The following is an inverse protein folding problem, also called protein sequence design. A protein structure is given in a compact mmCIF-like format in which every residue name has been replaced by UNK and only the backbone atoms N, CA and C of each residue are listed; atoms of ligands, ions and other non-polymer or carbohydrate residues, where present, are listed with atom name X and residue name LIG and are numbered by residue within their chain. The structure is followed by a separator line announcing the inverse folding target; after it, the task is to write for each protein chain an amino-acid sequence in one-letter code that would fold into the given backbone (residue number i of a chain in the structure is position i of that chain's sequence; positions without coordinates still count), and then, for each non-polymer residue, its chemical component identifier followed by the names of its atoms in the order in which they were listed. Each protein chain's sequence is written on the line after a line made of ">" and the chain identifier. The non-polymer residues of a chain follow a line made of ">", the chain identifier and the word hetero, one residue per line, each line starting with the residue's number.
data_IF_908905345484
#
_entry.id   IF_908905345484
#
_cell.length_a   1.000
_cell.length_b   1.000
_cell.length_c   1.000
_cell.angle_alpha   90.00
_cell.angle_beta   90.00
_cell.angle_gamma   90.00
#
_symmetry.space_group_name_H-M   'P 1'
#
loop_
_entity.id
_entity.type
_entity.pdbx_description
1 polymer ?
#
# COMPACT_ATOMS: atom_id res chain seq x y z
N UNK A 1 8.60 76.24 64.35
CA UNK A 1 8.02 73.88 63.38
C UNK A 1 9.21 73.83 62.71
N UNK A 2 9.89 73.20 63.12
CA UNK A 2 9.85 71.52 63.13
C UNK A 2 9.04 70.79 62.39
N UNK A 3 9.89 70.33 61.92
CA UNK A 3 10.20 69.05 61.40
C UNK A 3 10.93 67.96 61.10
N UNK A 4 12.36 67.72 61.54
CA UNK A 4 12.89 66.40 60.68
C UNK A 4 12.72 65.13 61.36
N UNK A 5 12.63 63.52 61.38
CA UNK A 5 13.92 63.27 59.86
C UNK A 5 13.04 62.01 59.26
N UNK A 6 14.39 61.15 58.58
CA UNK A 6 14.09 59.96 58.06
C UNK A 6 13.81 59.45 57.67
N UNK A 7 13.82 58.58 55.97
CA UNK A 7 13.65 57.52 55.66
C UNK A 7 15.40 57.28 54.69
N UNK A 8 16.49 56.64 55.04
CA UNK A 8 17.02 55.72 54.48
C UNK A 8 17.16 54.77 54.51
N UNK A 9 16.82 54.15 53.08
CA UNK A 9 16.21 52.44 52.74
C UNK A 9 17.74 52.14 51.24
N UNK A 10 18.36 51.28 52.59
CA UNK A 10 19.51 50.70 51.44
C UNK A 10 19.02 49.60 51.16
N UNK A 11 19.12 49.90 49.76
CA UNK A 11 19.03 48.03 49.01
C UNK A 11 20.22 47.28 48.73
N UNK A 12 20.69 46.46 49.36
CA UNK A 12 22.12 45.73 48.95
C UNK A 12 21.26 44.57 48.39
N UNK A 13 22.40 43.54 47.90
CA UNK A 13 21.86 42.16 47.39
C UNK A 13 21.13 42.46 46.41
N UNK A 14 20.63 41.32 44.98
CA UNK A 14 21.84 40.20 44.99
C UNK A 14 22.50 40.06 43.49
N UNK A 15 23.70 40.04 43.30
CA UNK A 15 24.14 39.63 42.32
C UNK A 15 23.95 38.58 41.76
N UNK A 16 22.61 38.24 41.32
CA UNK A 16 22.10 36.97 40.80
C UNK A 16 23.04 36.27 40.02
N UNK A 17 24.26 35.12 39.85
CA UNK A 17 24.22 34.55 38.72
C UNK A 17 23.38 33.77 37.79
N UNK A 18 22.36 34.84 37.23
CA UNK A 18 21.69 34.42 35.86
C UNK A 18 22.75 33.16 35.47
N UNK A 19 22.72 32.21 35.26
CA UNK A 19 23.13 31.00 34.40
C UNK A 19 22.63 31.77 32.78
N UNK A 20 23.65 32.14 32.16
CA UNK A 20 23.24 32.46 30.61
C UNK A 20 22.37 31.07 29.91
N UNK A 21 21.17 31.18 29.70
CA UNK A 21 20.60 29.76 29.38
C UNK A 21 21.61 30.21 28.03
N UNK A 22 22.46 29.17 27.99
CA UNK A 22 23.11 28.62 26.52
C UNK A 22 21.47 28.18 25.80
N UNK A 23 21.41 28.81 24.29
CA UNK A 23 20.83 27.77 23.65
C UNK A 23 21.47 27.37 22.83
N UNK A 24 21.47 26.05 23.06
CA UNK A 24 21.81 25.33 23.13
C UNK A 24 21.44 25.15 21.76
N UNK A 25 22.17 25.54 20.69
CA UNK A 25 22.57 25.02 19.10
C UNK A 25 22.35 23.32 19.22
N UNK A 26 21.23 22.83 18.53
CA UNK A 26 21.39 21.90 18.15
C UNK A 26 22.78 21.37 17.50
N UNK A 27 23.40 19.72 18.06
CA UNK A 27 24.57 19.97 17.34
C UNK A 27 24.52 19.55 15.60
N UNK A 28 25.60 20.29 15.33
CA UNK A 28 25.49 19.94 13.94
C UNK A 28 25.96 18.76 13.31
N UNK A 29 25.12 17.67 12.99
CA UNK A 29 25.33 16.05 13.24
C UNK A 29 25.22 15.27 12.72
N UNK A 30 24.27 15.78 11.79
CA UNK A 30 23.30 14.86 10.47
C UNK A 30 22.81 15.81 9.65
N UNK A 31 23.20 17.27 9.14
CA UNK A 31 22.89 17.64 7.69
C UNK A 31 24.22 17.75 6.81
N UNK A 32 25.15 18.30 7.82
CA UNK A 32 26.30 18.82 6.78
C UNK A 32 27.90 18.55 7.30
N UNK A 33 27.81 18.26 8.77
CA UNK A 33 29.37 17.88 9.16
C UNK A 33 30.08 16.52 9.22
N UNK A 34 29.51 15.96 8.19
CA UNK A 34 30.69 14.71 7.80
C UNK A 34 31.52 14.99 6.62
N UNK A 35 32.38 14.90 6.14
CA UNK A 35 33.71 15.06 5.43
C UNK A 35 33.10 14.21 4.01
N UNK A 36 33.26 14.63 2.87
CA UNK A 36 32.93 13.84 1.59
C UNK A 36 32.72 12.56 1.42
N UNK A 37 31.74 11.30 1.84
CA UNK A 37 31.89 10.67 2.20
C UNK A 37 30.88 10.28 2.86
N UNK A 38 29.36 9.52 1.85
CA UNK A 38 28.32 9.05 2.26
C UNK A 38 27.93 8.48 3.27
N UNK A 39 27.53 9.41 4.12
CA UNK A 39 26.98 9.49 5.82
C UNK A 39 25.32 9.00 5.34
N UNK A 40 24.77 7.97 4.92
CA UNK A 40 23.35 7.66 4.64
C UNK A 40 22.68 8.03 5.87
N UNK A 41 21.58 8.78 5.97
CA UNK A 41 20.89 8.61 7.24
C UNK A 41 19.70 7.76 6.97
N UNK A 42 19.34 6.65 8.16
CA UNK A 42 18.02 5.59 8.47
C UNK A 42 17.63 5.93 9.05
N UNK A 43 16.25 6.62 8.82
CA UNK A 43 14.85 6.88 9.93
C UNK A 43 14.50 5.43 10.48
N UNK A 44 14.29 5.35 11.65
CA UNK A 44 13.56 4.04 12.63
C UNK A 44 12.19 4.55 13.13
N UNK A 45 12.12 5.82 12.85
CA UNK A 45 10.86 6.34 13.83
C UNK A 45 10.52 7.45 13.06
N UNK A 46 9.68 8.35 13.51
CA UNK A 46 9.31 9.43 13.41
C UNK A 46 9.97 10.79 14.22
N UNK A 47 10.73 9.87 15.25
CA UNK A 47 11.53 10.68 16.17
C UNK A 47 13.12 11.28 15.08
N UNK A 48 13.40 10.11 14.38
CA UNK A 48 14.45 10.55 13.53
C UNK A 48 14.76 11.24 12.38
N UNK A 49 13.37 10.76 11.68
CA UNK A 49 12.94 12.01 11.14
C UNK A 49 12.27 13.20 11.41
N UNK A 50 12.08 13.61 12.73
CA UNK A 50 11.93 15.27 13.33
C UNK A 50 13.49 15.17 13.79
N UNK A 51 14.40 14.69 13.94
CA UNK A 51 15.77 15.55 13.89
C UNK A 51 16.20 15.83 12.55
N UNK A 52 15.72 15.77 11.31
CA UNK A 52 16.00 16.44 9.88
C UNK A 52 15.14 17.82 9.64
N UNK A 53 14.51 18.18 10.67
CA UNK A 53 14.11 19.67 10.88
C UNK A 53 14.96 21.02 10.95
N UNK A 54 16.21 20.57 10.89
CA UNK A 54 17.28 21.54 10.70
C UNK A 54 18.14 21.34 9.75
N UNK A 55 17.96 20.70 9.06
CA UNK A 55 18.26 20.36 7.57
C UNK A 55 17.86 20.40 6.66
N UNK A 56 18.35 21.65 5.85
CA UNK A 56 17.98 22.26 4.31
C UNK A 56 18.33 21.24 3.57
N UNK A 57 19.53 20.60 3.64
CA UNK A 57 19.90 19.88 2.62
C UNK A 57 20.21 18.48 3.29
N UNK A 58 20.46 17.61 2.69
CA UNK A 58 20.84 16.12 3.11
C UNK A 58 21.90 15.45 2.27
N UNK A 59 23.27 15.36 2.89
CA UNK A 59 24.24 15.21 1.59
C UNK A 59 24.68 14.09 1.09
N UNK A 60 23.76 12.77 1.56
CA UNK A 60 23.32 11.11 1.36
C UNK A 60 22.49 10.90 1.50
N UNK A 61 22.13 9.63 0.98
CA UNK A 61 20.78 8.78 0.78
C UNK A 61 19.97 8.91 1.99
N UNK A 62 18.39 8.70 2.27
CA UNK A 62 17.76 8.72 3.24
C UNK A 62 17.08 7.24 3.04
N UNK A 63 17.37 6.53 4.62
CA UNK A 63 16.83 4.82 3.99
C UNK A 63 15.56 4.93 5.26
N UNK A 64 14.56 4.57 5.03
CA UNK A 64 13.60 4.18 5.90
C UNK A 64 13.75 2.50 6.34
N UNK A 65 14.05 2.37 7.61
CA UNK A 65 14.21 0.99 8.23
C UNK A 65 12.81 0.14 7.93
N UNK A 66 13.16 -1.18 7.12
CA UNK A 66 12.05 -2.08 7.52
C UNK A 66 11.49 -2.07 8.88
N UNK A 67 12.43 -1.99 9.90
CA UNK A 67 11.41 -1.81 11.26
C UNK A 67 9.94 -0.59 11.82
N UNK A 68 9.90 0.22 10.55
CA UNK A 68 9.43 1.53 10.40
C UNK A 68 7.58 0.80 10.63
N UNK A 69 6.74 1.57 11.34
CA UNK A 69 5.49 1.61 11.41
C UNK A 69 4.82 2.83 11.10
N UNK A 70 3.29 3.32 11.05
CA UNK A 70 2.89 4.27 10.74
C UNK A 70 3.58 4.80 9.75
N UNK A 71 3.28 6.62 9.97
CA UNK A 71 3.44 7.36 9.04
C UNK A 71 5.06 8.12 9.15
N UNK A 72 5.84 8.24 8.02
CA UNK A 72 6.94 9.10 8.60
C UNK A 72 6.51 10.57 8.03
N UNK A 73 6.53 11.36 8.24
CA UNK A 73 6.63 12.93 7.77
C UNK A 73 8.09 13.71 8.13
N UNK A 74 8.80 13.66 6.71
CA UNK A 74 10.44 14.57 6.61
C UNK A 74 9.63 16.00 6.36
N UNK A 75 9.94 16.81 7.13
CA UNK A 75 9.99 18.39 7.17
C UNK A 75 11.35 19.01 7.16
N UNK A 76 11.17 20.21 6.14
CA UNK A 76 12.42 21.31 6.27
C UNK A 76 13.84 20.76 5.16
N UNK A 77 13.35 19.51 4.92
CA UNK A 77 14.18 18.80 4.01
C UNK A 77 13.86 19.08 2.41
N UNK A 78 14.41 20.15 2.11
CA UNK A 78 14.24 20.94 0.45
C UNK A 78 15.11 19.81 -0.97
N UNK A 79 16.64 19.56 -0.18
CA UNK A 79 17.12 18.73 -1.17
C UNK A 79 17.91 17.25 -0.53
N UNK A 80 17.67 16.41 -0.93
CA UNK A 80 18.79 15.18 -1.20
C UNK A 80 19.61 14.77 -2.19
N UNK A 81 20.76 14.85 -1.76
CA UNK A 81 22.19 14.10 -2.95
C UNK A 81 22.11 13.32 -2.61
N UNK A 82 21.33 11.96 -2.13
CA UNK A 82 21.52 10.72 -2.43
C UNK A 82 20.13 10.49 -3.04
N UNK A 83 19.96 8.88 -2.60
CA UNK A 83 18.88 8.25 -2.94
C UNK A 83 17.67 8.54 -1.72
N UNK A 84 16.14 8.54 -1.88
CA UNK A 84 15.12 8.35 -1.12
C UNK A 84 15.01 6.81 -1.04
N UNK A 85 15.33 5.61 -0.56
CA UNK A 85 14.82 4.23 -0.09
C UNK A 85 13.81 3.95 0.73
N UNK A 86 13.12 3.49 0.52
CA UNK A 86 12.20 2.52 1.53
C UNK A 86 11.96 0.75 0.94
N UNK A 87 12.12 -0.06 1.79
CA UNK A 87 12.40 -1.33 1.02
C UNK A 87 11.64 -2.65 2.12
N UNK A 88 10.79 -3.23 2.12
CA UNK A 88 10.26 -3.80 2.93
C UNK A 88 9.97 -3.51 3.95
N UNK A 89 9.42 -2.36 4.27
CA UNK A 89 8.62 -1.52 5.75
C UNK A 89 7.44 -1.91 5.55
N UNK A 90 6.36 -3.00 5.70
CA UNK A 90 5.06 -3.67 5.50
C UNK A 90 4.72 -2.80 6.40
N UNK A 91 5.46 -1.99 7.59
CA UNK A 91 4.34 -1.52 8.48
C UNK A 91 4.19 -0.37 8.30
N UNK A 92 4.81 0.42 7.21
CA UNK A 92 4.71 2.00 6.76
C UNK A 92 3.35 2.22 5.99
N UNK A 93 2.34 2.93 6.84
CA UNK A 93 0.97 3.34 5.96
C UNK A 93 1.18 4.71 5.08
N UNK A 94 1.72 5.64 5.79
CA UNK A 94 2.13 6.71 4.91
C UNK A 94 3.20 7.40 4.40
N UNK A 95 4.15 8.20 3.29
CA UNK A 95 5.34 8.94 3.53
C UNK A 95 5.16 10.25 2.90
N UNK A 96 5.14 11.55 3.65
CA UNK A 96 5.03 12.58 3.66
C UNK A 96 6.36 13.28 3.32
N UNK A 97 6.84 13.53 2.40
CA UNK A 97 7.58 14.80 2.07
C UNK A 97 7.43 16.31 1.65
N UNK A 98 6.65 17.27 2.66
CA UNK A 98 6.19 18.52 2.07
C UNK A 98 7.25 19.51 1.23
N UNK A 99 7.82 19.85 1.55
CA UNK A 99 8.84 20.91 1.02
C UNK A 99 10.05 20.52 0.62
N UNK A 100 10.01 18.54 -0.07
CA UNK A 100 11.29 18.43 -0.58
C UNK A 100 11.21 18.49 -2.24
N UNK A 101 11.72 19.47 -2.60
CA UNK A 101 12.06 19.98 -3.88
C UNK A 101 12.79 19.24 -5.04
N UNK A 102 14.04 18.53 -4.58
CA UNK A 102 14.94 17.98 -5.50
C UNK A 102 15.82 16.52 -4.55
N UNK A 103 15.80 15.57 -5.40
CA UNK A 103 16.46 14.33 -4.98
C UNK A 103 17.48 14.03 -6.27
N UNK A 104 18.88 13.92 -6.02
CA UNK A 104 19.94 13.89 -7.08
C UNK A 104 20.08 12.50 -7.16
N UNK A 105 20.13 11.58 -6.62
CA UNK A 105 19.54 10.33 -6.22
C UNK A 105 18.73 9.78 -7.15
N UNK A 106 18.11 8.15 -6.63
CA UNK A 106 16.63 7.90 -6.90
C UNK A 106 15.93 7.85 -5.87
N UNK A 107 14.50 7.63 -6.12
CA UNK A 107 13.52 7.49 -5.07
C UNK A 107 13.23 6.02 -5.29
N UNK A 108 13.38 5.25 -4.41
CA UNK A 108 12.44 3.80 -4.16
C UNK A 108 12.14 3.13 -3.62
N UNK A 109 11.30 2.84 -3.54
CA UNK A 109 9.47 2.81 -2.77
C UNK A 109 9.05 1.57 -2.74
N UNK A 110 9.81 0.00 -2.22
CA UNK A 110 9.34 -1.04 -2.56
C UNK A 110 8.64 -2.03 -1.85
N UNK A 111 7.88 -3.02 -1.79
CA UNK A 111 7.28 -4.02 -1.60
C UNK A 111 7.00 -3.25 0.21
N UNK A 112 6.16 -2.30 0.40
CA UNK A 112 5.57 -1.31 1.21
C UNK A 112 4.34 -1.97 1.84
N UNK A 113 3.94 -3.16 1.96
CA UNK A 113 2.46 -4.03 2.46
C UNK A 113 1.42 -2.95 2.88
N UNK A 114 1.90 -2.19 3.51
CA UNK A 114 0.34 -1.44 4.22
C UNK A 114 0.46 0.15 4.10
N UNK A 115 1.46 0.42 2.75
CA UNK A 115 1.69 1.82 2.48
C UNK A 115 -0.08 2.39 1.19
N UNK A 116 -0.24 3.49 2.14
CA UNK A 116 -1.80 3.71 1.23
C UNK A 116 -1.59 5.12 0.78
N UNK A 117 -0.38 6.29 1.24
CA UNK A 117 -0.76 7.22 0.76
C UNK A 117 0.92 7.91 0.30
N UNK A 118 1.31 8.43 -0.87
CA UNK A 118 2.89 9.31 -0.49
C UNK A 118 2.56 10.48 -0.89
N UNK A 119 3.20 11.14 -0.38
CA UNK A 119 2.81 12.68 -0.86
C UNK A 119 4.41 13.14 -0.72
N UNK A 120 4.85 14.01 -2.01
CA UNK A 120 5.96 14.77 -2.19
C UNK A 120 5.03 15.87 -2.78
N UNK A 121 5.17 16.94 -2.38
CA UNK A 121 4.18 18.19 -2.48
C UNK A 121 4.57 18.92 -3.96
N UNK A 122 6.34 19.29 -3.51
CA UNK A 122 6.48 20.50 -3.92
C UNK A 122 7.77 19.68 -5.03
N UNK A 123 8.01 18.17 -5.01
CA UNK A 123 8.99 17.68 -5.74
C UNK A 123 9.20 17.95 -7.13
N UNK A 124 9.86 18.77 -7.45
CA UNK A 124 10.25 19.12 -8.95
C UNK A 124 11.16 18.69 -9.59
N UNK A 125 12.04 17.71 -9.36
CA UNK A 125 13.20 17.81 -10.20
C UNK A 125 13.96 16.15 -9.24
N UNK A 126 13.89 14.93 -10.07
CA UNK A 126 15.02 13.71 -9.46
C UNK A 126 15.78 13.78 -10.70
N UNK A 127 17.26 13.44 -10.76
CA UNK A 127 18.47 13.45 -11.05
C UNK A 127 18.53 12.09 -11.44
N UNK A 128 17.85 10.97 -10.97
CA UNK A 128 17.77 9.58 -11.64
C UNK A 128 16.16 9.64 -11.53
N UNK A 129 15.77 7.86 -11.36
CA UNK A 129 14.98 7.31 -11.47
C UNK A 129 14.07 6.94 -10.56
N UNK A 130 12.66 7.19 -10.30
CA UNK A 130 11.57 7.07 -9.44
C UNK A 130 11.17 5.62 -9.88
N UNK A 131 11.22 4.85 -8.64
CA UNK A 131 10.68 3.33 -8.45
C UNK A 131 9.92 3.04 -7.32
N UNK A 132 8.44 3.09 -7.66
CA UNK A 132 7.73 3.09 -6.65
C UNK A 132 6.52 1.86 -7.07
N UNK A 133 7.22 0.55 -6.62
CA UNK A 133 6.86 -1.20 -6.51
C UNK A 133 5.83 -1.76 -5.41
N UNK A 134 5.47 -3.20 -6.17
CA UNK A 134 5.19 -4.01 -4.89
C UNK A 134 4.33 -3.20 -3.70
N UNK A 135 4.04 -1.90 -3.46
CA UNK A 135 2.99 -1.79 -2.82
C UNK A 135 1.43 -1.53 -2.99
N UNK A 136 0.68 -3.41 -2.87
CA UNK A 136 -0.59 -3.25 -3.23
C UNK A 136 -1.66 -2.44 -2.41
N UNK A 137 -1.50 -1.96 -1.59
CA UNK A 137 -2.33 -0.80 -1.00
C UNK A 137 -2.36 0.54 -0.89
N UNK A 138 -1.34 1.00 -1.55
CA UNK A 138 -1.18 2.04 -2.38
C UNK A 138 -2.16 2.60 -2.95
N UNK A 139 -2.97 3.96 -3.15
CA UNK A 139 -4.16 4.71 -2.99
C UNK A 139 -4.16 6.10 -3.87
N UNK A 140 -3.16 6.67 -3.07
CA UNK A 140 -2.73 8.47 -3.36
C UNK A 140 -1.22 8.35 -3.41
N UNK A 141 -1.01 8.68 -4.99
CA UNK A 141 0.21 9.64 -5.23
C UNK A 141 0.33 10.68 -5.71
N UNK A 142 0.76 11.75 -4.80
CA UNK A 142 0.69 13.24 -4.48
C UNK A 142 2.24 13.47 -5.22
N UNK A 143 2.35 13.74 -6.36
CA UNK A 143 3.50 14.47 -7.29
C UNK A 143 2.90 15.72 -7.69
N UNK A 144 2.39 16.66 -7.55
CA UNK A 144 1.71 17.72 -8.07
C UNK A 144 2.93 18.48 -9.10
N UNK A 145 3.85 18.78 -8.54
CA UNK A 145 5.28 20.35 -8.52
C UNK A 145 6.04 19.05 -9.64
N UNK A 146 6.02 18.10 -9.73
CA UNK A 146 7.04 17.33 -10.47
C UNK A 146 6.90 17.66 -11.99
N UNK A 147 8.23 18.36 -12.43
CA UNK A 147 8.68 19.10 -13.61
C UNK A 147 9.44 18.01 -14.18
N UNK A 148 10.38 17.34 -13.37
CA UNK A 148 11.73 16.60 -14.91
C UNK A 148 12.21 15.43 -13.81
N UNK A 149 12.35 13.92 -14.58
CA UNK A 149 12.33 12.80 -13.94
C UNK A 149 14.14 12.58 -15.30
N UNK A 150 14.92 12.46 -14.71
CA UNK A 150 16.40 12.02 -15.61
C UNK A 150 16.27 10.54 -15.84
N UNK A 151 15.82 10.00 -14.60
CA UNK A 151 16.13 8.04 -14.92
C UNK A 151 14.50 7.80 -15.37
N UNK A 152 14.44 6.59 -15.14
CA UNK A 152 12.89 5.73 -15.19
C UNK A 152 11.68 6.09 -14.46
N UNK A 153 11.06 6.14 -15.02
CA UNK A 153 9.36 6.42 -14.19
C UNK A 153 8.86 5.05 -14.05
N UNK A 154 8.88 4.40 -12.91
CA UNK A 154 7.86 3.53 -13.09
C UNK A 154 6.95 3.18 -11.64
N UNK A 155 5.31 3.47 -11.90
CA UNK A 155 4.84 3.61 -10.60
C UNK A 155 3.84 2.49 -10.68
N UNK A 156 3.53 1.61 -9.83
CA UNK A 156 2.73 0.37 -9.49
C UNK A 156 1.87 0.15 -7.97
N UNK A 157 0.70 0.66 -8.39
CA UNK A 157 0.23 0.51 -7.16
C UNK A 157 -1.64 0.41 -7.42
N UNK A 158 -2.29 0.70 -6.41
CA UNK A 158 -3.92 0.45 -6.13
C UNK A 158 -4.73 1.95 -6.68
N UNK A 159 -3.92 2.58 -7.59
CA UNK A 159 -4.34 3.84 -7.46
C UNK A 159 -5.37 4.16 -8.65
N UNK A 160 -6.38 4.93 -8.53
CA UNK A 160 -7.68 5.11 -10.00
C UNK A 160 -7.15 6.30 -10.95
N UNK A 161 -6.65 7.00 -9.91
CA UNK A 161 -6.15 8.47 -11.18
C UNK A 161 -4.19 8.34 -10.67
N UNK A 162 -3.69 9.06 -11.60
CA UNK A 162 -2.72 9.56 -11.50
C UNK A 162 -2.74 10.95 -12.28
N UNK A 163 -2.07 12.03 -11.71
CA UNK A 163 -1.78 13.52 -12.36
C UNK A 163 -0.83 13.91 -11.86
N UNK A 164 -0.17 14.32 -13.37
CA UNK A 164 1.42 14.81 -13.15
C UNK A 164 1.47 16.11 -13.58
N UNK A 165 0.52 16.92 -12.98
CA UNK A 165 0.08 18.66 -14.63
C UNK A 165 1.07 19.35 -14.61
N UNK A 166 2.56 19.32 -13.75
CA UNK A 166 3.75 20.19 -14.25
C UNK A 166 4.83 19.56 -14.80
N UNK A 167 4.35 17.97 -15.06
CA UNK A 167 5.76 17.29 -15.80
C UNK A 167 5.93 17.41 -17.65
N UNK A 168 6.83 18.19 -17.31
CA UNK A 168 7.56 18.52 -19.15
C UNK A 168 8.41 17.82 -19.63
N UNK A 169 9.07 16.61 -18.58
CA UNK A 169 9.89 16.01 -18.82
C UNK A 169 10.79 14.64 -17.90
N UNK A 170 10.48 13.62 -18.71
CA UNK A 170 11.31 12.26 -18.68
C UNK A 170 11.66 11.45 -19.33
N UNK A 171 13.33 11.48 -19.35
CA UNK A 171 14.33 11.16 -19.57
C UNK A 171 14.11 9.90 -20.11
N UNK A 172 14.12 8.87 -18.99
CA UNK A 172 13.74 7.27 -19.07
C UNK A 172 12.67 6.81 -19.63
N UNK A 173 12.27 5.39 -19.34
CA UNK A 173 11.02 4.78 -19.43
C UNK A 173 10.29 5.13 -18.57
N UNK A 174 9.10 4.90 -19.55
CA UNK A 174 7.81 5.39 -17.91
C UNK A 174 6.83 3.81 -18.20
N UNK A 175 6.57 3.67 -17.38
CA UNK A 175 5.74 2.48 -16.93
C UNK A 175 4.93 2.74 -15.84
N UNK A 176 3.54 2.76 -16.06
CA UNK A 176 2.23 2.75 -14.96
C UNK A 176 1.45 2.05 -14.99
N UNK A 177 1.21 1.53 -13.57
CA UNK A 177 0.42 0.33 -12.98
C UNK A 177 -0.83 0.93 -12.04
N UNK A 178 -1.68 1.60 -12.36
CA UNK A 178 -2.91 0.92 -11.22
C UNK A 178 -3.79 -0.02 -11.01
N UNK A 179 -5.00 0.88 -10.46
CA UNK A 179 -6.06 -0.10 -10.48
C UNK A 179 -6.68 -0.56 -11.40
N UNK A 180 -7.34 -1.89 -11.54
CA UNK A 180 -8.37 -2.13 -12.73
C UNK A 180 -8.97 -1.01 -13.48
N UNK A 181 -9.37 -0.42 -13.12
CA UNK A 181 -10.28 0.90 -13.43
C UNK A 181 -9.88 2.19 -13.34
N UNK A 182 -8.25 2.38 -13.26
CA UNK A 182 -7.27 3.35 -13.88
C UNK A 182 -7.72 3.82 -15.06
N UNK A 183 -7.43 5.20 -15.06
CA UNK A 183 -7.56 6.14 -16.42
C UNK A 183 -6.47 6.81 -16.70
N UNK A 184 -6.02 6.05 -17.99
CA UNK A 184 -4.88 6.84 -18.29
C UNK A 184 -4.86 7.96 -19.03
N UNK A 185 -5.88 8.62 -19.49
CA UNK A 185 -6.37 9.62 -20.10
C UNK A 185 -5.78 11.02 -20.03
N UNK A 186 -5.17 11.15 -18.50
CA UNK A 186 -4.08 12.64 -18.75
C UNK A 186 -3.30 12.48 -18.86
N UNK A 187 -2.39 11.22 -18.51
CA UNK A 187 -1.11 11.10 -19.23
C UNK A 187 -0.55 10.66 -20.57
N UNK A 188 -1.68 10.48 -21.21
CA UNK A 188 -1.85 9.70 -22.53
C UNK A 188 -1.80 11.57 -23.49
N UNK A 189 -1.79 12.43 -22.48
CA UNK A 189 -2.06 14.18 -22.96
C UNK A 189 -0.43 14.39 -22.95
N UNK A 190 0.33 14.05 -21.87
CA UNK A 190 1.60 14.27 -21.95
C UNK A 190 2.43 13.54 -22.59
N UNK A 191 2.02 12.35 -22.92
CA UNK A 191 2.74 11.32 -23.89
C UNK A 191 2.11 12.00 -25.73
N UNK A 192 1.49 12.91 -25.91
CA UNK A 192 1.26 13.76 -26.96
C UNK A 192 2.51 14.83 -26.99
N UNK A 193 2.47 15.38 -25.75
CA UNK A 193 2.91 16.73 -25.70
C UNK A 193 4.37 16.61 -25.69
N UNK A 194 5.08 14.98 -25.73
CA UNK A 194 6.01 14.01 -25.82
C UNK A 194 6.87 14.48 -24.45
N UNK A 195 6.58 14.27 -23.45
CA UNK A 195 7.16 14.08 -21.58
C UNK A 195 7.85 13.17 -21.41
N UNK A 196 7.14 11.98 -22.43
CA UNK A 196 8.35 11.14 -22.06
C UNK A 196 9.33 10.48 -23.61
N UNK A 197 10.39 11.01 -23.28
CA UNK A 197 11.24 11.09 -24.26
C UNK A 197 11.71 9.32 -24.67
N UNK A 198 11.63 8.52 -23.44
CA UNK A 198 12.02 7.01 -24.00
C UNK A 198 10.75 6.21 -23.84
N UNK A 199 9.49 6.46 -24.13
CA UNK A 199 8.49 5.59 -24.57
C UNK A 199 7.90 5.41 -23.41
N UNK A 200 6.41 5.77 -23.13
CA UNK A 200 5.58 5.53 -21.75
C UNK A 200 4.80 4.12 -22.46
N UNK A 201 3.93 3.55 -21.24
CA UNK A 201 3.41 2.24 -21.19
C UNK A 201 2.26 2.74 -19.88
N UNK A 202 1.29 2.77 -19.83
CA UNK A 202 0.35 2.78 -18.76
C UNK A 202 -0.54 1.64 -18.88
N UNK A 203 -1.44 1.14 -18.21
CA UNK A 203 -2.18 0.00 -17.97
C UNK A 203 -3.06 0.10 -16.74
N UNK A 204 -4.40 -0.60 -16.83
CA UNK A 204 -4.83 -0.76 -15.47
C UNK A 204 -4.43 -2.02 -15.13
N UNK A 205 -4.39 -2.01 -13.97
CA UNK A 205 -3.74 -3.31 -13.33
C UNK A 205 -5.12 -4.73 -13.47
N UNK A 206 -4.60 -5.39 -14.33
CA UNK A 206 -5.44 -6.54 -14.55
C UNK A 206 -5.23 -7.61 -13.26
N UNK A 207 -5.89 -7.49 -12.25
CA UNK A 207 -6.12 -8.82 -11.66
C UNK A 207 -6.42 -10.18 -12.15
N UNK A 208 -6.04 -10.40 -13.09
CA UNK A 208 -6.22 -11.76 -14.07
C UNK A 208 -4.69 -11.87 -14.29
N UNK A 209 -4.41 -13.27 -13.28
CA UNK A 209 -2.78 -14.13 -13.99
C UNK A 209 -1.71 -13.25 -15.75
N UNK A 210 -0.19 -12.92 -15.33
CA UNK A 210 0.71 -12.89 -16.11
C UNK A 210 0.43 -13.73 -17.67
N UNK A 211 0.10 -12.91 -19.38
CA UNK A 211 0.15 -13.60 -19.99
C UNK A 211 0.87 -14.97 -20.11
N UNK A 212 1.88 -15.46 -19.52
CA UNK A 212 2.80 -16.41 -19.55
C UNK A 212 2.44 -17.72 -18.72
N UNK A 213 1.33 -17.19 -17.27
CA UNK A 213 0.85 -18.08 -16.69
C UNK A 213 -0.57 -18.55 -17.42
N UNK A 214 -1.23 -17.59 -18.05
CA UNK A 214 -2.50 -17.95 -18.58
C UNK A 214 -1.92 -18.99 -19.70
N UNK A 215 -0.98 -18.60 -20.71
CA UNK A 215 -0.81 -19.94 -21.58
C UNK A 215 -0.35 -21.10 -21.37
N UNK A 216 0.56 -21.12 -19.91
CA UNK A 216 0.95 -22.47 -19.83
C UNK A 216 -0.47 -23.79 -19.14
N UNK A 217 -1.25 -23.00 -18.37
CA UNK A 217 -2.67 -23.72 -18.09
C UNK A 217 -3.10 -24.26 -19.33
N UNK A 218 -3.69 -23.61 -20.30
CA UNK A 218 -3.90 -23.63 -21.83
C UNK A 218 -3.10 -24.79 -22.48
N UNK A 219 -2.09 -25.29 -22.82
CA UNK A 219 -0.89 -25.94 -22.83
C UNK A 219 -1.25 -27.32 -21.72
N UNK A 220 -0.95 -27.21 -20.53
CA UNK A 220 -0.77 -27.73 -19.87
C UNK A 220 -2.29 -29.06 -19.44
N UNK A 221 -3.50 -27.92 -20.17
CA UNK A 221 -5.24 -29.10 -20.25
C UNK A 221 -5.01 -30.16 -21.88
N UNK A 222 -4.16 -28.72 -22.36
CA UNK A 222 -4.55 -29.82 -23.66
C UNK A 222 -3.88 -31.53 -23.92
N UNK A 223 -2.25 -31.19 -23.02
CA UNK A 223 -1.77 -32.60 -22.91
C UNK A 223 -2.35 -33.83 -22.30
N UNK A 224 -2.52 -33.19 -20.99
CA UNK A 224 -3.63 -34.30 -19.91
C UNK A 224 -4.73 -34.44 -20.32
N UNK A 225 -5.61 -33.87 -21.16
CA UNK A 225 -6.77 -34.21 -21.77
C UNK A 225 -6.41 -35.43 -23.23
N UNK A 226 -5.41 -34.99 -23.95
CA UNK A 226 -4.76 -36.12 -25.01
C UNK A 226 -4.42 -36.95 -24.40
N UNK A 227 -3.82 -37.42 -23.23
CA UNK A 227 -2.97 -38.24 -22.67
C UNK A 227 -4.23 -39.51 -21.88
N UNK A 228 -5.28 -38.51 -21.72
CA UNK A 228 -6.54 -39.29 -20.97
C UNK A 228 -7.45 -40.39 -21.83
N UNK A 229 -7.87 -39.05 -23.33
CA UNK A 229 -7.90 -40.00 -24.69
C UNK A 229 -7.09 -41.54 -25.01
N UNK A 230 -5.82 -41.16 -24.82
CA UNK A 230 -4.97 -42.42 -25.15
C UNK A 230 -5.34 -43.68 -24.31
N UNK A 231 -4.95 -43.14 -23.23
CA UNK A 231 -5.57 -43.99 -21.95
C UNK A 231 -6.65 -45.04 -22.13
N UNK A 232 -7.63 -44.40 -22.64
CA UNK A 232 -9.09 -44.81 -22.94
C UNK A 232 -9.38 -45.26 -23.77
N UNK A 233 -8.81 -44.87 -25.05
CA UNK A 233 -8.47 -45.48 -25.72
C UNK A 233 -7.63 -47.09 -26.06
N UNK A 234 -6.61 -46.75 -25.24
CA UNK A 234 -5.93 -48.23 -25.13
C UNK A 234 -6.35 -49.43 -24.07
N UNK A 235 -7.12 -48.85 -23.38
CA UNK A 235 -8.05 -49.66 -22.24
C UNK A 235 -9.30 -50.49 -22.91
N UNK A 236 -10.08 -49.90 -24.00
CA UNK A 236 -10.93 -50.13 -24.95
C UNK A 236 -10.38 -50.95 -25.69
N UNK A 237 -9.21 -50.88 -26.33
CA UNK A 237 -8.40 -51.57 -27.45
C UNK A 237 -8.36 -53.26 -26.71
N UNK A 238 -7.60 -52.89 -25.31
CA UNK A 238 -7.16 -54.35 -24.90
C UNK A 238 -8.20 -54.81 -24.33
N UNK A 239 -9.82 -54.36 -23.97
CA UNK A 239 -10.73 -54.80 -23.92
C UNK A 239 -11.36 -55.95 -24.83
N UNK A 240 -11.49 -55.22 -26.59
CA UNK A 240 -11.62 -55.91 -27.58
C UNK A 240 -10.56 -56.98 -27.68
N UNK A 241 -9.42 -56.85 -27.57
CA UNK A 241 -8.47 -57.86 -27.88
C UNK A 241 -9.09 -59.16 -27.03
N UNK A 242 -9.25 -58.94 -25.84
CA UNK A 242 -9.84 -60.02 -25.03
C UNK A 242 -11.42 -61.04 -25.50
N UNK A 243 -11.73 -60.34 -26.02
CA UNK A 243 -13.34 -60.65 -26.33
C UNK A 243 -13.08 -61.64 -28.20
N UNK A 244 -12.09 -61.74 -28.33
CA UNK A 244 -11.71 -62.50 -29.53
C UNK A 244 -10.72 -64.35 -28.98
N UNK A 245 -10.66 -64.54 -27.64
CA UNK A 245 -10.20 -65.50 -27.84
C UNK A 245 -11.09 -66.43 -26.85
N UNK A 246 -12.22 -67.25 -27.16
CA UNK A 246 -12.79 -67.77 -26.23
C UNK A 246 -13.99 -69.06 -27.36
N UNK A 247 -14.04 -69.69 -27.11
CA UNK A 247 -14.48 -70.78 -27.68
C UNK A 247 -13.52 -72.05 -28.47
N UNK A 248 -13.97 -73.31 -28.51
CA UNK A 248 -15.25 -73.88 -27.65
C UNK A 248 -15.23 -75.48 -28.11
N UNK A 249 -15.85 -76.22 -26.59
CA UNK A 249 -16.56 -78.20 -27.07
C UNK A 249 -14.98 -78.55 -26.74
N UNK A 250 -15.21 -80.04 -26.44
CA UNK A 250 -16.29 -80.32 -26.02
C UNK A 250 -15.85 -82.47 -25.23
N UNK A 251 -16.72 -82.47 -24.76
CA UNK A 251 -16.92 -84.07 -24.68
C UNK A 251 -18.02 -84.45 -23.12
N UNK A 252 -18.77 -85.33 -23.98
CA UNK A 252 -20.24 -85.63 -22.58
C UNK A 252 -20.28 -87.38 -22.27
N UNK A 253 -21.64 -87.63 -21.43
CA UNK A 253 -21.61 -88.08 -20.38
C UNK A 253 -21.40 -89.38 -19.78
N UNK A 254 -22.06 -89.77 -18.98
CA UNK A 254 -23.24 -90.10 -18.37
C UNK A 254 -23.52 -89.91 -16.71
N UNK A 255 -24.85 -89.91 -16.23
CA UNK A 255 -25.86 -90.19 -15.31
C UNK A 255 -24.62 -90.37 -13.41
N UNK A 256 -25.23 -89.72 -12.84
CA UNK A 256 -26.27 -89.68 -11.80
C UNK A 256 -26.16 -88.90 -10.40
N UNK A 257 -27.33 -88.58 -10.50
CA UNK A 257 -27.79 -87.71 -8.47
C UNK A 257 -27.44 -88.94 -7.72
N UNK A 258 -27.24 -88.86 -6.18
CA UNK A 258 -28.03 -87.77 -5.52
C UNK A 258 -27.19 -86.88 -4.11
N UNK A 259 -27.88 -86.24 -4.07
CA UNK A 259 -27.47 -84.92 -2.85
C UNK A 259 -26.73 -86.31 -1.36
N UNK A 260 -25.66 -84.88 -1.06
CA UNK A 260 -25.17 -84.89 0.41
C UNK A 260 -23.95 -83.43 -0.17
N UNK A 261 -23.93 -82.78 0.87
CA UNK A 261 -24.56 -82.18 2.53
C UNK A 261 -23.14 -81.98 3.02
N UNK A 262 -22.85 -81.40 4.23
CA UNK A 262 -21.85 -80.65 5.54
C UNK A 262 -20.70 -79.94 4.96
N UNK A 263 -20.40 -79.33 5.73
CA UNK A 263 -19.56 -78.45 5.11
C UNK A 263 -17.82 -78.73 5.27
N UNK A 264 -16.56 -78.03 4.96
CA UNK A 264 -16.26 -77.15 6.25
C UNK A 264 -15.07 -76.27 6.44
N UNK A 265 -14.79 -75.84 7.49
CA UNK A 265 -13.59 -75.08 7.97
C UNK A 265 -12.60 -75.09 7.60
N UNK A 266 -11.16 -74.69 7.93
CA UNK A 266 -10.86 -73.24 8.66
C UNK A 266 -9.56 -73.00 8.50
N UNK A 267 -8.78 -71.83 9.25
CA UNK A 267 -7.24 -71.73 9.29
C UNK A 267 -6.23 -70.84 8.14
N UNK A 268 -6.06 -69.55 8.72
CA UNK A 268 -5.53 -68.70 9.49
C UNK A 268 -4.20 -69.01 9.63
N UNK A 269 -2.93 -68.57 10.39
CA UNK A 269 -2.89 -66.61 10.70
C UNK A 269 -2.36 -65.85 10.00
N UNK A 270 -2.19 -64.57 10.39
CA UNK A 270 -1.27 -63.03 10.79
C UNK A 270 -0.26 -62.74 9.58
N UNK A 271 0.38 -61.58 9.77
CA UNK A 271 -0.02 -60.60 10.71
C UNK A 271 -0.01 -59.26 9.33
N UNK A 272 -0.78 -57.90 10.07
CA UNK A 272 -0.61 -56.68 11.18
C UNK A 272 0.50 -56.02 10.84
N UNK A 273 0.89 -54.82 10.69
CA UNK A 273 -0.19 -53.74 11.48
C UNK A 273 0.33 -52.26 11.16
N UNK A 274 -0.33 -51.14 11.70
CA UNK A 274 -1.50 -50.63 12.58
C UNK A 274 -1.08 -48.92 12.37
N UNK A 275 -2.22 -48.48 13.56
CA UNK A 275 -2.77 -48.88 14.46
C UNK A 275 -4.11 -47.64 14.47
N UNK A 276 -5.12 -48.00 15.46
CA UNK A 276 -6.15 -47.52 16.34
C UNK A 276 -6.35 -47.77 17.50
N UNK A 277 -7.11 -46.92 18.20
CA UNK A 277 -8.74 -46.44 18.35
C UNK A 277 -9.17 -44.86 18.54
N UNK A 278 -9.97 -44.28 17.97
CA UNK A 278 -11.41 -44.84 18.22
C UNK A 278 -12.18 -44.39 19.56
N UNK A 279 -13.52 -44.39 19.33
CA UNK A 279 -14.02 -43.09 20.35
C UNK A 279 -14.88 -44.27 21.09
N UNK A 280 -15.58 -43.39 22.53
CA UNK A 280 -16.59 -44.45 23.93
C UNK A 280 -18.04 -43.63 23.58
N UNK A 281 -19.16 -44.13 24.31
CA UNK A 281 -20.19 -43.51 24.21
C UNK A 281 -21.03 -45.01 24.74
N UNK A 282 -21.87 -44.53 25.57
CA UNK A 282 -23.49 -44.74 25.51
C UNK A 282 -25.03 -43.90 25.66
N UNK A 283 -25.34 -44.44 25.71
CA UNK A 283 -27.11 -44.38 25.66
C UNK A 283 -27.82 -44.61 26.74
N UNK A 284 -29.32 -43.73 26.91
CA UNK A 284 -30.30 -43.29 26.16
C UNK A 284 -31.42 -42.61 27.08
N UNK A 285 -31.98 -42.00 26.35
CA UNK A 285 -33.86 -41.64 26.94
C UNK A 285 -35.01 -41.48 26.22
N UNK A 286 -36.08 -41.19 25.92
CA UNK A 286 -37.15 -41.47 24.86
C UNK A 286 -38.10 -40.29 24.94
N UNK A 287 -39.29 -39.96 24.11
CA UNK A 287 -39.95 -39.03 23.67
C UNK A 287 -41.23 -39.02 23.95
N UNK A 288 -42.66 -38.49 23.24
CA UNK A 288 -42.49 -36.87 22.28
C UNK A 288 -42.82 -35.83 23.11
N UNK A 289 -43.64 -35.03 22.57
CA UNK A 289 -44.59 -34.82 21.24
C UNK A 289 -44.56 -33.31 20.90
N UNK A 290 -44.78 -32.93 19.58
CA UNK A 290 -45.76 -31.84 18.87
C UNK A 290 -44.98 -30.60 19.09
N UNK A 291 -45.40 -29.76 17.17
CA UNK A 291 -45.71 -28.81 16.80
C UNK A 291 -45.69 -27.55 17.01
N UNK A 292 -45.90 -26.85 16.74
CA UNK A 292 -44.67 -25.79 15.56
C UNK A 292 -44.33 -24.39 16.27
N UNK A 293 -43.36 -23.87 15.20
CA UNK A 293 -43.03 -22.09 14.65
C UNK A 293 -42.24 -21.07 15.44
N UNK A 294 -42.08 -20.49 14.24
CA UNK A 294 -40.51 -19.71 14.34
C UNK A 294 -41.08 -18.29 15.00
N UNK A 295 -40.45 -17.13 16.12
CA UNK A 295 -40.92 -15.75 16.43
C UNK A 295 -40.15 -15.39 15.16
N UNK A 296 -40.43 -13.84 14.99
CA UNK A 296 -40.31 -13.07 14.75
C UNK A 296 -40.77 -11.86 15.07
N UNK A 297 -39.06 -10.25 15.03
CA UNK A 297 -39.35 -9.46 15.17
C UNK A 297 -39.65 -9.19 16.76
N UNK A 298 -38.29 -8.62 17.44
CA UNK A 298 -38.62 -8.09 18.93
C UNK A 298 -38.20 -6.32 18.25
N UNK A 299 -39.30 -5.55 18.40
CA UNK A 299 -39.50 -4.23 18.29
C UNK A 299 -38.34 -3.20 19.12
N UNK A 300 -37.82 -2.08 18.30
CA UNK A 300 -36.91 -1.22 19.23
C UNK A 300 -37.79 -0.12 20.01
N UNK A 301 -38.00 -0.24 21.08
CA UNK A 301 -38.73 0.75 21.62
C UNK A 301 -37.42 2.06 21.41
N UNK A 302 -37.65 3.19 21.35
CA UNK A 302 -37.39 4.54 22.05
C UNK A 302 -37.29 4.93 22.94
N UNK A 303 -36.85 5.41 24.06
CA UNK A 303 -36.60 5.56 25.12
C UNK A 303 -36.98 7.16 24.73
N UNK A 304 -38.16 8.33 25.11
CA UNK A 304 -38.46 9.34 25.16
C UNK A 304 -37.78 10.74 26.41
N UNK A 305 -36.71 11.17 26.36
CA UNK A 305 -36.05 12.10 26.90
C UNK A 305 -34.55 12.76 26.30
N UNK A 306 -34.92 13.76 25.84
CA UNK A 306 -33.98 15.51 25.80
C UNK A 306 -33.99 15.89 24.80
N UNK A 307 -35.51 16.89 25.06
CA UNK A 307 -35.40 17.85 23.85
C UNK A 307 -34.94 19.46 24.57
N UNK A 308 -33.85 19.59 23.68
CA UNK A 308 -33.41 20.95 24.12
C UNK A 308 -33.69 22.08 23.21
N UNK A 309 -34.59 22.78 23.67
CA UNK A 309 -35.08 23.79 22.94
C UNK A 309 -34.13 24.93 22.01
N UNK A 310 -34.81 24.90 20.68
CA UNK A 310 -33.67 26.16 20.08
C UNK A 310 -34.26 27.28 20.05
N UNK A 311 -33.05 28.56 20.97
CA UNK A 311 -33.00 29.70 20.92
C UNK A 311 -32.90 30.46 19.79
N UNK A 312 -33.87 31.30 19.62
CA UNK A 312 -34.09 32.14 18.20
C UNK A 312 -32.89 33.19 18.66
N UNK A 313 -31.57 33.34 17.86
CA UNK A 313 -30.75 34.13 17.63
C UNK A 313 -30.79 34.30 16.42
N UNK A 314 -31.90 35.94 16.19
CA UNK A 314 -31.26 36.55 14.92
C UNK A 314 -29.91 37.38 14.66
N UNK A 315 -29.44 36.31 14.12
CA UNK A 315 -27.70 37.33 13.55
C UNK A 315 -27.96 37.69 12.11
N UNK A 316 -27.76 39.05 11.71
CA UNK A 316 -27.62 39.36 10.35
C UNK A 316 -26.61 38.83 9.72
N UNK A 317 -26.61 38.61 8.38
CA UNK A 317 -25.46 37.80 7.71
C UNK A 317 -25.17 39.28 6.45
N UNK A 318 -23.72 39.65 7.63
CA UNK A 318 -22.85 40.56 6.64
C UNK A 318 -22.34 39.88 5.42
N UNK A 319 -23.18 40.13 4.40
CA UNK A 319 -22.42 39.88 3.02
C UNK A 319 -21.40 40.90 3.12
N UNK A 320 -20.00 40.58 2.59
CA UNK A 320 -18.96 41.62 1.95
C UNK A 320 -19.18 41.39 0.69
N UNK A 321 -19.67 43.05 -0.07
CA UNK A 321 -19.46 43.06 -0.91
C UNK A 321 -17.62 43.90 -1.25
N UNK A 322 -16.81 43.33 -2.22
CA UNK A 322 -15.81 43.96 -2.26
C UNK A 322 -16.01 44.98 -3.49
N UNK A 323 -16.14 46.17 -3.34
CA UNK A 323 -15.97 47.62 -4.67
C UNK A 323 -14.69 47.12 -5.37
N UNK A 324 -14.85 46.51 -6.72
CA UNK A 324 -14.07 46.35 -7.87
C UNK A 324 -13.33 48.00 -7.87
N UNK A 325 -12.72 48.85 -7.33
CA UNK A 325 -12.18 49.88 -7.57
C UNK A 325 -11.22 50.03 -9.27
N UNK A 326 -11.60 50.12 -9.97
CA UNK A 326 -11.28 49.64 -11.27
C UNK A 326 -10.07 51.20 -11.50
N UNK A 327 -8.98 51.11 -12.90
CA UNK A 327 -8.08 51.21 -13.11
C UNK A 327 -7.74 52.79 -13.20
N UNK A 328 -7.17 53.44 -11.92
CA UNK A 328 -6.82 55.21 -11.95
C UNK A 328 -6.35 55.14 -12.99
N UNK A 329 -6.33 56.09 -14.28
CA UNK A 329 -5.30 56.43 -14.96
C UNK A 329 -4.60 57.57 -14.07
N UNK A 330 -3.70 57.56 -13.75
CA UNK A 330 -2.93 58.61 -12.98
C UNK A 330 -2.17 59.40 -14.00
N UNK A 331 -2.88 60.07 -15.06
CA UNK A 331 -1.84 61.07 -16.01
C UNK A 331 -1.26 62.55 -15.58
N UNK A 332 -0.04 62.66 -14.77
CA UNK A 332 0.26 63.70 -14.33
C UNK A 332 1.66 63.86 -15.05
N UNK A 333 2.17 65.57 -14.94
CA UNK A 333 3.37 66.18 -16.45
C UNK A 333 4.35 65.12 -15.64
N UNK A 334 4.90 65.30 -17.32
CA UNK A 334 6.67 65.20 -17.41
C UNK A 334 7.38 66.65 -17.07
N UNK A 335 8.33 66.48 -16.21
CA UNK A 335 9.31 67.72 -16.64
C UNK A 335 8.87 69.04 -17.75
N UNK A 336 9.14 70.10 -17.60
CA UNK A 336 9.73 70.48 -18.66
C UNK A 336 11.23 71.45 -18.76
N UNK A 337 12.05 71.12 -19.61
CA UNK A 337 13.41 71.03 -19.24
C UNK A 337 13.74 72.70 -19.24
N UNK A 338 14.68 72.94 -18.42
CA UNK A 338 15.82 74.08 -18.03
C UNK A 338 16.69 74.45 -18.97
N UNK A 339 16.64 75.69 -19.44
CA UNK A 339 17.72 76.73 -20.09
C UNK A 339 18.32 77.91 -18.82
#
# INVERSE_FOLDING_TARGET
>A
MIRNPDAQLTYKSTIGRGQGRKFSTPPPSLCSSFPIGSSSVTISSQNDANQLRSCDTVSGSITISPSVSGTITINNVEEIQGALIAEGASGLTGLFTPDLDSVQGGITLSNLDSLTTITMGGLSQVSSSIIITGNPKLKTLGFQDLEQVDGQLELTGSFYSLSLPSLDQVKGQTTIVGSSSMSCSTLDGLKSDRVFRNGYTCSSGSSGLSPGAKGGIAVGVIVVVLLIVLVLWFVLRRRRQRQKGGGTQSTIPPSSTPSTVVAHYEKVPISQGSISPQEEAPRPEEPPTLLPRKPVGSAILLDGRSVYEAANGLTPVQEYHELDAGPVSGSHQRPIHAA
#
